data_IF_874699525617
#
_entry.id   IF_874699525617
#
_cell.length_a   1.000
_cell.length_b   1.000
_cell.length_c   1.000
_cell.angle_alpha   90.00
_cell.angle_beta   90.00
_cell.angle_gamma   90.00
#
_symmetry.space_group_name_H-M   'P 1'
#
loop_
_entity.id
_entity.type
_entity.pdbx_description
1 polymer ?
#
# COMPACT_ATOMS: atom_id res chain seq x y z
N UNK A 1 -15.49 8.79 9.74
CA UNK A 1 -14.79 8.33 9.92
C UNK A 1 -13.54 7.36 8.40
N UNK A 2 -12.52 7.82 8.51
CA UNK A 2 -11.58 7.45 7.18
C UNK A 2 -11.12 6.41 7.43
N UNK A 3 -10.97 5.28 6.62
CA UNK A 3 -10.57 4.36 6.57
C UNK A 3 -8.84 4.12 6.03
N UNK A 4 -7.82 3.79 6.79
CA UNK A 4 -6.49 4.47 6.21
C UNK A 4 -5.68 3.06 5.81
N UNK A 5 -4.94 2.81 5.15
CA UNK A 5 -3.87 1.16 5.07
C UNK A 5 -2.93 1.78 5.99
N UNK A 6 -2.47 1.04 6.95
CA UNK A 6 -1.23 1.44 7.28
C UNK A 6 -0.18 -0.04 7.56
N UNK A 7 0.71 0.01 7.23
CA UNK A 7 1.76 -0.56 7.57
C UNK A 7 2.78 -0.46 8.55
N UNK A 8 3.21 -1.40 9.56
CA UNK A 8 3.33 -2.03 10.50
C UNK A 8 4.91 -3.04 10.39
N UNK A 9 5.68 -2.53 10.33
CA UNK A 9 7.23 -3.08 9.86
C UNK A 9 7.46 -4.29 11.09
N UNK A 10 7.68 -5.29 10.66
CA UNK A 10 8.00 -6.61 11.36
C UNK A 10 9.15 -6.39 12.38
N UNK A 11 9.99 -5.52 12.45
CA UNK A 11 10.48 -5.63 13.39
C UNK A 11 10.50 -4.50 14.48
N UNK A 12 10.02 -3.20 13.90
CA UNK A 12 9.29 -2.49 14.70
C UNK A 12 8.28 -2.97 15.57
N UNK A 13 7.47 -4.05 14.98
CA UNK A 13 6.39 -4.81 15.90
C UNK A 13 7.04 -5.76 17.21
N UNK A 14 8.28 -6.45 16.08
CA UNK A 14 9.06 -7.38 17.33
C UNK A 14 9.82 -6.94 18.32
N UNK A 15 10.45 -5.90 18.04
CA UNK A 15 11.20 -4.51 18.95
C UNK A 15 10.22 -3.82 20.25
N UNK A 16 9.24 -3.01 19.75
CA UNK A 16 8.59 -2.34 20.76
C UNK A 16 7.16 -2.14 19.99
N UNK A 17 6.87 -3.10 19.48
CA UNK A 17 5.51 -2.92 19.25
C UNK A 17 4.31 -4.40 20.21
N UNK A 18 3.32 -3.59 20.33
CA UNK A 18 2.17 -4.50 21.25
C UNK A 18 1.19 -5.00 20.02
N UNK A 19 1.21 -6.54 20.29
CA UNK A 19 0.12 -7.10 19.13
C UNK A 19 -1.02 -6.70 19.00
N UNK A 20 -1.80 -6.62 18.61
CA UNK A 20 -3.37 -6.26 18.51
C UNK A 20 -4.22 -6.83 17.52
N UNK A 21 -5.60 -6.82 17.95
CA UNK A 21 -6.62 -7.76 16.94
C UNK A 21 -7.20 -6.73 16.16
N UNK A 22 -8.41 -7.21 15.52
CA UNK A 22 -9.39 -6.67 14.99
C UNK A 22 -10.63 -6.17 16.23
N UNK A 23 -11.30 -4.63 15.51
CA UNK A 23 -11.81 -4.30 16.38
C UNK A 23 -11.12 -3.51 18.13
N UNK A 24 -9.91 -3.77 17.93
CA UNK A 24 -8.78 -2.84 18.88
C UNK A 24 -8.73 -1.72 18.48
N UNK A 25 -8.90 -0.47 19.35
CA UNK A 25 -8.72 0.51 19.37
C UNK A 25 -6.80 0.57 19.58
N UNK A 26 -6.21 1.79 18.97
CA UNK A 26 -5.21 1.85 18.84
C UNK A 26 -4.39 3.06 18.45
N UNK A 27 -3.73 3.46 18.61
CA UNK A 27 -3.12 5.10 18.28
C UNK A 27 -1.60 4.55 18.49
N UNK A 28 -1.26 5.65 17.10
CA UNK A 28 0.17 5.56 16.35
C UNK A 28 0.52 6.78 15.77
N UNK A 29 2.26 7.16 16.17
CA UNK A 29 2.51 8.02 15.05
C UNK A 29 2.97 7.43 13.82
N UNK A 30 2.31 8.13 12.81
CA UNK A 30 1.83 7.36 11.64
C UNK A 30 3.04 8.73 10.74
N UNK A 31 3.84 8.20 9.49
CA UNK A 31 5.05 8.48 8.73
C UNK A 31 4.44 8.59 7.57
N UNK A 32 4.50 9.09 6.44
CA UNK A 32 4.42 8.88 4.83
C UNK A 32 5.32 8.67 4.15
N UNK A 33 5.66 7.40 4.13
CA UNK A 33 7.49 6.72 3.09
C UNK A 33 6.43 7.10 1.89
N UNK A 34 7.88 7.18 1.06
CA UNK A 34 7.84 7.10 -0.51
C UNK A 34 7.44 5.68 -0.68
N UNK A 35 6.70 4.96 -1.38
CA UNK A 35 5.88 3.68 -1.46
C UNK A 35 7.10 2.90 -2.71
N UNK A 36 8.35 3.74 -3.39
CA UNK A 36 8.75 3.22 -3.95
C UNK A 36 10.36 2.97 -3.33
N UNK A 37 10.04 3.15 -2.22
CA UNK A 37 11.76 2.91 -1.33
C UNK A 37 10.81 1.81 -0.08
N UNK A 38 9.34 2.23 -0.25
CA UNK A 38 9.30 0.64 0.98
C UNK A 38 9.23 -0.93 -0.19
N UNK A 39 10.11 -2.05 0.05
CA UNK A 39 9.86 -3.13 -0.02
C UNK A 39 9.69 -3.13 -1.67
N UNK A 40 10.61 -2.38 -2.34
CA UNK A 40 10.95 -2.48 -3.81
C UNK A 40 9.53 -1.94 -4.75
N UNK A 41 8.47 -1.35 -3.67
CA UNK A 41 7.85 -0.77 -4.42
C UNK A 41 6.65 -1.37 -4.81
N UNK A 42 5.71 -0.83 -5.73
CA UNK A 42 4.65 -1.39 -6.38
C UNK A 42 3.46 -1.15 -5.35
N UNK A 43 3.56 -0.09 -5.01
CA UNK A 43 2.34 -0.14 -3.81
C UNK A 43 1.44 0.53 -4.10
N UNK A 44 0.55 0.44 -5.59
CA UNK A 44 -0.40 1.51 -6.03
C UNK A 44 -1.58 1.67 -5.16
N UNK A 45 -2.18 0.21 -4.71
CA UNK A 45 -3.79 -0.14 -4.46
C UNK A 45 -3.59 0.50 -2.91
N UNK A 46 -2.33 0.67 -2.72
CA UNK A 46 -2.57 0.93 -0.81
C UNK A 46 -1.80 2.21 -0.55
N UNK A 47 -1.55 2.89 -2.02
CA UNK A 47 -1.26 4.02 -1.44
C UNK A 47 -2.48 5.25 -0.81
N UNK A 48 -1.91 5.86 0.51
CA UNK A 48 -2.47 7.12 0.69
C UNK A 48 -1.73 8.64 -0.11
N UNK A 49 -3.32 9.34 -0.23
CA UNK A 49 -2.57 10.77 -0.49
C UNK A 49 -3.25 11.43 0.48
N UNK A 50 -2.00 12.65 0.79
CA UNK A 50 -2.23 13.06 1.96
C UNK A 50 -2.42 15.20 1.36
N UNK A 51 -2.84 15.92 1.09
CA UNK A 51 -2.72 17.13 0.95
C UNK A 51 -3.47 18.53 2.15
N UNK A 52 -2.50 19.35 2.78
CA UNK A 52 -2.71 20.18 3.32
C UNK A 52 -1.05 21.15 3.54
N UNK A 53 -1.63 22.07 4.65
CA UNK A 53 0.03 22.57 4.48
C UNK A 53 0.75 22.06 5.24
N UNK A 54 2.00 22.47 5.22
CA UNK A 54 3.08 21.71 6.12
C UNK A 54 3.09 22.49 7.51
N UNK A 55 3.27 22.11 8.56
CA UNK A 55 3.46 22.25 9.81
C UNK A 55 4.83 21.50 10.07
N UNK A 56 6.00 22.51 10.86
CA UNK A 56 6.90 21.79 11.83
C UNK A 56 6.00 22.01 13.52
N UNK A 57 6.48 20.38 13.87
CA UNK A 57 6.78 20.46 14.98
C UNK A 57 7.80 19.61 15.47
N UNK A 58 8.66 20.21 16.08
CA UNK A 58 9.89 20.14 16.74
C UNK A 58 10.90 19.69 15.47
N UNK A 59 10.55 20.14 15.18
CA UNK A 59 11.57 19.75 13.57
C UNK A 59 11.25 18.72 12.75
N UNK A 60 9.91 18.07 12.66
CA UNK A 60 9.62 17.43 11.94
C UNK A 60 8.63 18.05 11.42
N UNK A 61 8.54 17.95 9.87
CA UNK A 61 7.51 18.09 8.82
C UNK A 61 6.72 16.94 8.76
N UNK A 62 5.27 18.00 9.06
CA UNK A 62 3.79 17.11 9.29
C UNK A 62 3.16 17.71 8.30
N UNK A 63 2.00 17.23 8.02
CA UNK A 63 0.93 17.64 7.69
C UNK A 63 -0.11 16.64 8.00
N UNK A 64 -1.03 18.00 8.48
CA UNK A 64 -2.15 17.69 8.85
C UNK A 64 -3.57 18.21 7.73
N UNK A 65 -3.79 16.72 7.07
CA UNK A 65 -4.79 16.62 5.79
C UNK A 65 -5.97 17.35 5.92
N UNK A 66 -5.95 17.41 4.59
CA UNK A 66 -7.69 18.51 4.69
C UNK A 66 -8.53 17.94 5.40
N UNK A 67 -8.64 16.75 5.65
CA UNK A 67 -9.52 15.37 6.53
C UNK A 67 -9.47 15.49 8.12
N UNK A 68 -8.15 15.77 8.21
CA UNK A 68 -7.91 15.90 9.88
C UNK A 68 -7.14 14.56 10.80
N UNK A 69 -5.94 13.78 9.15
CA UNK A 69 -5.57 12.89 9.78
C UNK A 69 -4.16 13.57 9.58
N UNK A 70 -3.19 13.77 11.25
CA UNK A 70 -1.98 13.79 11.19
C UNK A 70 -0.91 12.84 10.86
N UNK A 71 0.11 13.19 10.05
CA UNK A 71 0.89 12.34 9.25
C UNK A 71 2.45 13.16 9.09
N UNK A 72 3.42 12.45 9.57
CA UNK A 72 4.94 13.20 9.69
C UNK A 72 4.90 12.76 7.74
N UNK A 73 5.59 13.74 7.23
CA UNK A 73 6.48 13.31 5.81
C UNK A 73 7.75 12.91 6.02
N UNK A 74 8.20 11.85 6.00
CA UNK A 74 9.52 10.95 5.56
C UNK A 74 10.23 11.54 4.88
N UNK A 75 11.53 11.73 5.34
CA UNK A 75 12.85 12.02 4.35
C UNK A 75 13.51 10.92 3.88
N UNK A 76 13.97 11.09 2.73
CA UNK A 76 14.62 10.01 2.19
C UNK A 76 16.19 9.90 2.80
N UNK A 77 16.21 8.82 3.51
CA UNK A 77 17.40 8.84 4.15
C UNK A 77 18.75 8.74 3.55
N UNK A 78 19.37 8.71 2.10
CA UNK A 78 20.03 8.68 1.00
C UNK A 78 19.69 9.70 0.77
N UNK A 79 19.02 10.84 0.21
CA UNK A 79 19.43 12.08 -0.05
C UNK A 79 19.95 12.95 0.68
N UNK A 80 20.94 13.45 -0.10
CA UNK A 80 22.06 14.43 0.37
C UNK A 80 21.37 16.03 0.93
N UNK A 81 20.24 15.97 0.28
CA UNK A 81 19.55 17.49 1.08
C UNK A 81 18.20 16.67 0.83
N UNK A 82 17.15 17.62 2.06
CA UNK A 82 16.55 17.62 2.28
C UNK A 82 15.03 17.74 1.62
N UNK A 83 14.54 16.85 0.54
CA UNK A 83 13.66 17.23 -0.19
C UNK A 83 12.10 17.41 0.22
N UNK A 84 11.65 17.33 1.81
CA UNK A 84 10.26 17.38 2.46
C UNK A 84 10.12 19.03 1.91
N UNK A 85 8.94 19.06 1.43
CA UNK A 85 8.41 20.40 1.79
C UNK A 85 8.20 21.52 2.74
N UNK A 86 9.03 22.95 2.51
CA UNK A 86 8.91 23.62 3.19
C UNK A 86 7.44 23.87 4.18
N UNK A 87 8.08 24.66 5.42
CA UNK A 87 6.49 24.74 6.35
C UNK A 87 6.56 26.30 6.41
N UNK A 88 5.01 26.00 6.31
CA UNK A 88 3.85 27.08 5.40
C UNK A 88 3.73 26.91 4.26
N UNK A 89 4.32 25.70 3.53
CA UNK A 89 4.24 25.57 2.26
C UNK A 89 2.98 24.60 1.95
N UNK A 90 2.08 24.06 0.86
CA UNK A 90 1.33 23.33 1.02
C UNK A 90 1.55 22.42 0.01
N UNK A 91 1.75 20.94 0.46
CA UNK A 91 2.21 20.00 -0.36
C UNK A 91 0.58 18.76 -0.49
N UNK A 92 1.10 18.18 -1.89
CA UNK A 92 0.36 16.65 -2.24
C UNK A 92 0.91 16.29 -2.32
N UNK A 93 1.07 14.97 -1.34
CA UNK A 93 1.94 13.88 -1.48
C UNK A 93 1.55 12.64 -1.49
N UNK A 94 2.03 11.55 -1.94
CA UNK A 94 1.24 10.13 -1.81
C UNK A 94 2.18 9.61 -1.60
N UNK A 95 2.16 7.84 -1.04
CA UNK A 95 3.20 7.53 -0.11
C UNK A 95 2.26 5.87 0.65
N UNK A 96 3.04 5.15 1.07
CA UNK A 96 2.71 4.33 2.46
C UNK A 96 2.48 5.08 3.95
N UNK A 97 1.61 4.58 4.09
CA UNK A 97 1.30 5.34 5.72
C UNK A 97 2.23 4.40 6.52
N UNK A 98 2.85 4.38 6.97
CA UNK A 98 3.98 3.33 8.04
C UNK A 98 3.84 3.54 9.91
N UNK A 99 4.11 3.15 10.76
CA UNK A 99 4.13 3.00 12.24
C UNK A 99 5.50 3.19 12.00
N UNK A 100 5.35 4.81 13.16
CA UNK A 100 7.04 4.98 13.57
C UNK A 100 7.20 4.76 14.89
N UNK A 101 7.25 3.53 15.72
CA UNK A 101 7.77 4.05 16.86
C UNK A 101 9.06 3.61 17.49
N UNK A 102 10.36 3.80 16.71
CA UNK A 102 11.73 4.53 17.23
C UNK A 102 12.05 6.09 16.60
N UNK A 103 11.68 6.52 17.55
CA UNK A 103 12.04 8.24 17.64
C UNK A 103 10.99 9.11 17.34
N UNK A 104 10.05 8.40 16.78
CA UNK A 104 8.69 9.30 16.80
C UNK A 104 7.92 10.25 18.14
N UNK A 105 8.56 11.48 17.75
CA UNK A 105 7.63 12.34 18.77
C UNK A 105 6.47 13.52 18.03
N UNK A 106 5.90 13.18 17.21
CA UNK A 106 4.88 13.98 16.93
C UNK A 106 3.20 13.25 17.11
N UNK A 107 2.70 13.58 16.92
CA UNK A 107 0.95 13.63 17.43
C UNK A 107 0.83 12.24 16.98
N UNK A 108 0.09 11.11 17.42
CA UNK A 108 -0.49 10.01 17.46
C UNK A 108 -1.88 10.06 16.55
N UNK A 109 -1.87 9.17 15.49
CA UNK A 109 -3.18 9.03 15.07
C UNK A 109 -4.15 7.82 15.67
N UNK A 110 -5.00 7.97 16.28
CA UNK A 110 -5.76 7.28 17.28
C UNK A 110 -6.85 6.67 16.53
N UNK A 111 -7.48 5.22 16.12
CA UNK A 111 -8.82 4.79 15.43
C UNK A 111 -8.58 3.12 15.61
N UNK A 112 -9.85 2.90 14.99
CA UNK A 112 -10.32 1.37 15.28
C UNK A 112 -9.65 0.09 14.23
N UNK A 113 -9.13 -0.39 14.39
CA UNK A 113 -8.47 -1.55 13.60
C UNK A 113 -9.99 -2.41 13.25
N UNK A 114 -9.86 -1.94 11.80
CA UNK A 114 -10.77 -3.13 10.89
C UNK A 114 -10.23 -4.39 10.37
N UNK A 115 -9.06 -4.43 9.84
CA UNK A 115 -8.62 -5.63 9.28
C UNK A 115 -7.16 -5.32 10.09
N UNK A 116 -6.62 -6.63 10.15
CA UNK A 116 -5.35 -6.95 9.64
C UNK A 116 -4.59 -8.02 8.54
N UNK A 117 -3.79 -7.96 8.07
CA UNK A 117 -3.51 -8.64 7.17
C UNK A 117 -1.69 -8.96 7.08
N UNK A 118 -1.58 -9.91 7.62
CA UNK A 118 -0.05 -9.99 7.15
C UNK A 118 0.17 -10.00 5.60
N UNK A 119 1.69 -8.99 6.06
CA UNK A 119 2.60 -9.31 4.33
C UNK A 119 3.51 -9.90 4.57
N UNK A 120 3.88 -10.91 3.34
CA UNK A 120 4.97 -11.67 3.01
C UNK A 120 5.61 -10.72 1.24
N UNK A 121 6.88 -10.23 1.95
CA UNK A 121 7.62 -10.13 0.67
C UNK A 121 8.26 -10.78 0.51
N UNK A 122 8.77 -11.28 -0.97
CA UNK A 122 9.39 -12.00 -1.41
C UNK A 122 10.99 -11.53 -1.96
N UNK A 123 11.86 -12.03 -1.88
CA UNK A 123 12.99 -11.66 -2.00
C UNK A 123 14.60 -11.92 -2.90
N UNK A 124 15.23 -11.57 -3.39
CA UNK A 124 16.00 -11.94 -4.40
C UNK A 124 17.59 -11.89 -3.85
N UNK A 125 18.72 -12.53 -4.29
CA UNK A 125 19.90 -12.36 -3.77
C UNK A 125 20.29 -11.42 -4.91
N UNK A 126 21.11 -10.36 -4.74
CA UNK A 126 21.87 -9.01 -5.52
C UNK A 126 22.48 -9.92 -6.18
N UNK A 127 23.49 -10.81 -5.82
CA UNK A 127 23.59 -11.52 -7.27
C UNK A 127 24.17 -13.17 -6.60
N UNK A 128 24.26 -14.15 -7.34
CA UNK A 128 24.40 -15.28 -7.24
C UNK A 128 25.26 -16.03 -6.22
N UNK A 129 24.92 -16.30 -4.77
CA UNK A 129 25.57 -16.87 -3.70
C UNK A 129 25.77 -15.61 -2.72
N UNK A 130 25.37 -14.19 -3.36
CA UNK A 130 25.87 -13.32 -2.29
C UNK A 130 24.55 -13.29 -0.71
N UNK A 131 25.12 -12.62 0.04
CA UNK A 131 24.00 -13.05 1.28
C UNK A 131 23.30 -11.85 1.26
N UNK A 132 23.29 -10.91 0.19
CA UNK A 132 22.83 -9.75 0.43
C UNK A 132 21.70 -9.71 -0.61
N UNK A 133 20.11 -9.50 0.37
CA UNK A 133 19.15 -9.86 -0.54
C UNK A 133 18.46 -8.84 -1.12
N UNK A 134 17.53 -8.29 -2.24
CA UNK A 134 16.46 -7.46 -2.44
C UNK A 134 15.08 -7.24 -2.64
N UNK A 135 14.48 -6.54 -2.23
CA UNK A 135 12.87 -7.05 -2.60
C UNK A 135 12.64 -7.12 -4.24
N UNK A 136 12.15 -8.32 -4.24
CA UNK A 136 11.83 -8.52 -5.69
C UNK A 136 10.72 -7.31 -5.79
N UNK A 137 10.61 -6.70 -6.80
CA UNK A 137 9.21 -5.72 -6.31
C UNK A 137 7.83 -6.47 -6.95
N UNK A 138 6.65 -5.93 -6.80
CA UNK A 138 5.06 -6.54 -7.10
C UNK A 138 5.07 -8.22 -6.36
N UNK A 139 6.03 -8.91 -5.94
CA UNK A 139 6.13 -10.17 -5.41
C UNK A 139 5.88 -10.14 -4.12
N UNK A 140 4.71 -9.66 -3.33
CA UNK A 140 4.01 -9.57 -2.34
C UNK A 140 2.52 -10.10 -2.37
N UNK A 141 2.22 -10.62 -0.85
CA UNK A 141 1.14 -11.36 -0.48
C UNK A 141 0.87 -11.12 0.41
N UNK A 142 -0.95 -10.82 0.76
CA UNK A 142 -1.25 -10.24 1.81
C UNK A 142 -2.09 -11.42 2.43
N UNK A 143 -1.99 -12.02 3.84
CA UNK A 143 -2.91 -13.13 4.40
C UNK A 143 -4.04 -12.24 5.30
N UNK A 144 -5.11 -12.35 5.57
CA UNK A 144 -5.68 -12.12 6.77
C UNK A 144 -5.69 -12.64 7.79
N UNK A 145 -5.49 -11.50 8.78
CA UNK A 145 -5.63 -12.57 10.43
C UNK A 145 -6.03 -11.47 11.38
N UNK A 146 -7.05 -12.40 12.26
CA UNK A 146 -7.96 -11.59 13.03
C UNK A 146 -6.82 -10.85 14.16
N UNK A 147 -5.96 -11.20 14.42
CA UNK A 147 -4.44 -10.68 15.14
C UNK A 147 -3.36 -10.60 14.81
N UNK A 148 -2.44 -9.46 14.77
CA UNK A 148 -1.21 -9.14 14.76
C UNK A 148 0.22 -10.34 15.20
N UNK A 149 0.60 -10.59 14.82
CA UNK A 149 1.57 -11.76 15.31
C UNK A 149 2.59 -10.60 15.86
N UNK A 150 3.61 -11.19 16.81
CA UNK A 150 4.44 -10.62 17.40
C UNK A 150 5.79 -10.99 16.84
N UNK A 151 5.48 -12.37 16.22
CA UNK A 151 6.90 -12.69 15.60
C UNK A 151 6.89 -12.81 14.28
N UNK A 152 7.33 -12.77 13.24
CA UNK A 152 7.22 -12.72 12.30
C UNK A 152 7.94 -13.89 11.45
N UNK A 153 7.42 -14.81 10.53
CA UNK A 153 8.33 -16.18 9.74
C UNK A 153 8.76 -15.30 8.76
N UNK A 154 10.24 -16.56 8.72
CA UNK A 154 11.07 -16.76 7.00
C UNK A 154 10.42 -17.68 6.47
N UNK A 155 10.57 -17.94 5.28
CA UNK A 155 10.13 -18.98 4.50
C UNK A 155 10.81 -19.36 3.87
N UNK A 156 11.03 -20.97 3.07
CA UNK A 156 11.91 -21.74 2.47
C UNK A 156 12.39 -20.78 1.34
N UNK A 157 14.21 -21.13 1.22
CA UNK A 157 14.55 -20.44 0.09
C UNK A 157 14.26 -21.17 -0.64
N UNK A 158 14.62 -21.05 -1.94
CA UNK A 158 14.11 -21.36 -3.25
C UNK A 158 15.90 -20.80 -4.10
N UNK A 159 15.77 -21.59 -4.85
CA UNK A 159 16.87 -21.60 -6.19
C UNK A 159 15.98 -21.18 -7.24
N UNK A 160 16.39 -19.61 -7.75
CA UNK A 160 15.81 -19.22 -8.75
C UNK A 160 16.37 -20.01 -10.74
N UNK A 161 15.42 -19.67 -11.32
CA UNK A 161 16.02 -20.34 -12.47
C UNK A 161 17.75 -19.33 -13.17
N UNK A 162 17.97 -18.78 -12.56
CA UNK A 162 19.14 -18.04 -12.79
C UNK A 162 20.63 -18.08 -11.72
N UNK A 163 20.13 -19.10 -11.03
CA UNK A 163 21.00 -19.65 -10.22
C UNK A 163 20.90 -18.58 -8.53
N UNK A 164 20.00 -17.42 -8.46
CA UNK A 164 20.19 -16.46 -7.34
C UNK A 164 19.14 -17.19 -6.45
N UNK A 165 19.47 -17.26 -5.01
CA UNK A 165 18.70 -17.36 -4.11
C UNK A 165 17.38 -16.32 -3.97
N UNK A 166 16.27 -17.05 -3.55
CA UNK A 166 15.31 -16.45 -3.48
C UNK A 166 14.39 -16.87 -1.91
N UNK A 167 13.79 -15.97 -1.49
CA UNK A 167 13.40 -16.56 -0.05
C UNK A 167 12.33 -15.60 0.15
N UNK A 168 11.37 -16.25 0.69
CA UNK A 168 9.97 -15.48 0.92
C UNK A 168 10.07 -14.92 2.83
N UNK A 169 9.49 -13.82 3.28
CA UNK A 169 9.45 -13.30 4.64
C UNK A 169 8.58 -12.99 5.05
N UNK A 170 7.80 -12.75 6.50
CA UNK A 170 6.71 -12.19 6.29
C UNK A 170 7.10 -10.80 6.91
N UNK A 171 7.09 -9.76 6.58
CA UNK A 171 7.70 -8.55 6.44
C UNK A 171 6.88 -6.93 7.45
N UNK A 172 5.81 -7.78 8.02
CA UNK A 172 5.11 -7.40 8.35
C UNK A 172 3.76 -7.03 8.65
N UNK A 173 2.70 -6.03 8.99
CA UNK A 173 1.14 -5.81 8.44
C UNK A 173 0.74 -4.94 7.70
N UNK A 174 -0.28 -5.01 6.97
CA UNK A 174 -1.13 -3.75 6.65
C UNK A 174 -2.16 -3.97 7.34
N UNK A 175 -2.80 -2.70 7.94
CA UNK A 175 -4.12 -2.69 8.79
C UNK A 175 -4.69 -1.59 8.11
N UNK A 176 -5.98 -1.99 8.21
CA UNK A 176 -6.97 -0.97 7.62
C UNK A 176 -7.61 -0.39 8.79
N UNK A 177 -7.03 0.96 9.24
CA UNK A 177 -7.58 1.58 10.78
C UNK A 177 -8.75 3.25 9.78
N UNK A 178 -9.24 2.59 10.83
CA UNK A 178 -10.69 3.62 10.46
C UNK A 178 -10.19 4.77 11.60
N UNK A 179 -10.06 5.98 11.05
CA UNK A 179 -9.82 7.59 12.16
C UNK A 179 -11.28 8.21 12.36
N UNK A 180 -11.73 8.41 13.34
CA UNK A 180 -12.40 10.14 13.98
C UNK A 180 -12.17 10.82 12.78
N UNK A 181 -13.16 11.46 12.43
CA UNK A 181 -13.13 12.89 12.05
C UNK A 181 -12.43 13.05 10.55
N UNK A 182 -11.82 12.19 9.92
CA UNK A 182 -11.31 11.43 8.44
C UNK A 182 -12.43 10.89 7.74
N UNK A 183 -11.86 11.31 6.34
CA UNK A 183 -12.23 10.85 4.91
C UNK A 183 -10.81 10.65 4.36
N UNK A 184 -11.37 9.39 3.32
CA UNK A 184 -10.02 9.05 2.85
C UNK A 184 -10.19 8.04 1.00
N UNK A 185 -9.53 8.22 0.13
CA UNK A 185 -9.32 7.39 -0.79
C UNK A 185 -10.02 5.65 -0.80
N UNK A 186 -9.78 4.96 0.15
CA UNK A 186 -10.42 3.55 0.47
C UNK A 186 -11.71 3.66 1.08
N UNK A 187 -12.11 4.58 2.14
CA UNK A 187 -13.45 5.00 2.33
C UNK A 187 -14.25 4.98 0.92
N UNK A 188 -13.82 5.83 0.11
CA UNK A 188 -15.02 6.29 -0.90
C UNK A 188 -15.08 5.10 -1.83
N UNK A 189 -14.13 4.25 -1.72
CA UNK A 189 -13.84 2.47 -2.80
C UNK A 189 -14.92 2.08 -1.49
N UNK A 190 -14.56 2.01 -0.28
CA UNK A 190 -15.83 0.95 0.38
C UNK A 190 -17.04 1.40 -0.04
N UNK A 191 -17.19 2.57 0.19
CA UNK A 191 -18.68 3.74 -0.29
C UNK A 191 -19.19 3.15 -1.72
N UNK A 192 -18.13 2.96 -3.01
CA UNK A 192 -18.76 2.87 -4.28
C UNK A 192 -19.11 1.19 -4.25
N UNK A 193 -18.11 0.44 -3.43
CA UNK A 193 -18.26 -0.81 -3.74
C UNK A 193 -19.61 -1.38 -2.80
N UNK A 194 -20.44 -0.65 -2.16
CA UNK A 194 -21.85 -0.79 -1.44
C UNK A 194 -22.73 0.07 -2.31
N UNK A 195 -22.39 0.49 -3.28
CA UNK A 195 -23.42 1.16 -4.16
C UNK A 195 -23.92 2.92 -2.96
N UNK A 196 -23.42 3.32 -2.46
CA UNK A 196 -23.54 4.37 -1.59
C UNK A 196 -23.00 5.72 -2.01
N UNK A 197 -23.72 6.57 -2.15
CA UNK A 197 -24.17 8.12 -3.31
C UNK A 197 -22.84 8.30 -2.07
N UNK A 198 -21.72 9.34 -3.25
CA UNK A 198 -20.61 10.02 -2.60
C UNK A 198 -21.14 11.45 -1.67
N UNK A 199 -22.09 11.78 -1.94
CA UNK A 199 -22.38 13.20 -1.97
C UNK A 199 -23.64 12.88 -0.63
N UNK A 200 -23.64 13.46 0.57
CA UNK A 200 -24.24 13.43 1.59
C UNK A 200 -24.10 11.80 2.22
N UNK A 201 -23.39 11.24 2.06
CA UNK A 201 -23.14 10.02 3.17
C UNK A 201 -22.31 10.57 4.50
N UNK A 202 -22.95 9.93 5.55
CA UNK A 202 -22.80 9.88 6.78
C UNK A 202 -21.21 9.61 7.07
N UNK A 203 -20.28 10.41 7.64
CA UNK A 203 -19.02 9.52 7.74
C UNK A 203 -18.99 8.48 8.52
N UNK A 204 -18.31 7.21 8.00
CA UNK A 204 -18.62 5.61 8.56
C UNK A 204 -19.79 5.18 7.87
N UNK A 205 -20.62 5.90 7.36
CA UNK A 205 -21.92 4.87 6.49
C UNK A 205 -21.27 3.70 5.88
N UNK A 206 -19.97 4.34 5.22
CA UNK A 206 -19.14 2.61 4.63
C UNK A 206 -19.27 1.15 5.75
N UNK A 207 -19.10 1.61 6.55
CA UNK A 207 -18.56 0.83 7.50
C UNK A 207 -19.71 0.19 8.27
N UNK A 208 -20.92 0.82 8.99
CA UNK A 208 -22.27 0.55 9.01
C UNK A 208 -22.86 -0.69 8.69
N UNK A 209 -23.10 -1.62 9.69
CA UNK A 209 -24.27 -2.84 9.57
C UNK A 209 -23.36 -3.95 9.09
N UNK A 210 -22.38 -3.63 8.18
CA UNK A 210 -21.20 -4.89 7.89
C UNK A 210 -20.39 -6.08 9.07
N UNK A 211 -21.34 -7.40 8.68
CA UNK A 211 -20.40 -8.10 9.97
C UNK A 211 -19.15 -7.76 9.57
N UNK A 212 -18.24 -8.02 10.12
CA UNK A 212 -16.67 -8.30 10.79
C UNK A 212 -15.99 -8.72 9.55
N UNK A 213 -16.40 -10.27 9.44
CA UNK A 213 -15.81 -10.76 8.62
C UNK A 213 -15.98 -10.53 6.79
N UNK A 214 -17.20 -9.83 6.74
CA UNK A 214 -17.33 -9.38 5.25
C UNK A 214 -16.96 -8.13 5.26
N UNK A 215 -16.56 -7.49 6.13
CA UNK A 215 -15.58 -5.91 5.85
C UNK A 215 -14.64 -6.26 5.89
N UNK A 216 -13.96 -7.46 6.58
CA UNK A 216 -12.22 -8.32 6.32
C UNK A 216 -11.92 -8.56 4.82
N UNK A 217 -13.51 -9.16 4.48
CA UNK A 217 -13.05 -9.77 3.15
C UNK A 217 -13.57 -8.78 2.09
N UNK A 218 -14.27 -7.44 2.14
CA UNK A 218 -14.14 -6.16 1.36
C UNK A 218 -12.81 -6.00 1.13
N UNK A 219 -12.56 -5.53 1.98
CA UNK A 219 -10.92 -4.97 2.53
C UNK A 219 -9.88 -5.62 1.64
N UNK A 220 -10.02 -7.22 2.19
CA UNK A 220 -9.13 -7.72 1.77
C UNK A 220 -9.12 -7.66 -0.01
N UNK A 221 -9.91 -7.12 -0.20
CA UNK A 221 -10.49 -7.54 -2.38
C UNK A 221 -9.40 -6.20 -2.86
N UNK A 222 -9.87 -4.81 -1.57
CA UNK A 222 -9.37 -3.83 -2.15
C UNK A 222 -7.94 -3.64 -1.58
N UNK A 223 -7.73 -4.20 -1.45
CA UNK A 223 -6.09 -4.04 -0.63
C UNK A 223 -5.36 -4.83 -1.50
N UNK A 224 -5.56 -6.00 -2.56
CA UNK A 224 -4.80 -7.06 -3.00
C UNK A 224 -4.80 -6.18 -4.78
N UNK A 225 -3.97 -6.23 -5.14
CA UNK A 225 -3.50 -5.32 -6.40
C UNK A 225 -4.70 -6.66 -7.54
N UNK A 226 -5.28 -6.34 -8.57
CA UNK A 226 -6.56 -6.92 -9.37
C UNK A 226 -5.01 -7.36 -9.95
N UNK A 227 -4.61 -8.50 -10.11
CA UNK A 227 -3.54 -9.56 -11.25
C UNK A 227 -4.61 -8.94 -12.42
N UNK A 228 -3.99 -7.64 -13.01
CA UNK A 228 -4.55 -7.42 -14.54
C UNK A 228 -4.51 -8.56 -15.24
N UNK A 229 -5.58 -9.08 -15.64
CA UNK A 229 -5.34 -10.30 -16.57
C UNK A 229 -4.30 -9.72 -17.91
N UNK A 230 -3.37 -10.58 -17.90
CA UNK A 230 -2.40 -10.13 -18.59
C UNK A 230 -3.41 -9.86 -20.20
N UNK A 231 -3.68 -8.92 -20.54
CA UNK A 231 -4.39 -8.65 -21.54
C UNK A 231 -3.75 -9.49 -22.76
N UNK A 232 -4.61 -10.46 -23.22
CA UNK A 232 -4.17 -11.63 -23.66
C UNK A 232 -3.95 -10.45 -25.29
N UNK A 233 -3.32 -10.26 -26.37
CA UNK A 233 -2.63 -10.20 -27.21
C UNK A 233 -3.75 -10.75 -28.34
N UNK A 234 -4.63 -10.28 -28.20
CA UNK A 234 -6.19 -10.28 -29.37
C UNK A 234 -4.87 -10.31 -30.41
N UNK A 235 -4.77 -11.02 -30.88
CA UNK A 235 -4.27 -11.17 -32.17
C UNK A 235 -4.93 -10.32 -33.41
N UNK A 236 -4.28 -9.72 -33.58
CA UNK A 236 -4.51 -8.10 -34.98
C UNK A 236 -5.27 -9.49 -35.89
N UNK A 237 -6.06 -8.94 -36.34
CA UNK A 237 -6.49 -9.93 -37.15
C UNK A 237 -5.53 -9.70 -38.69
N UNK A 238 -5.06 -10.80 -39.02
CA UNK A 238 -3.62 -10.36 -40.54
C UNK A 238 -4.59 -10.12 -41.43
N UNK A 239 -4.20 -8.59 -42.22
CA UNK A 239 -5.17 -8.21 -43.23
C UNK A 239 -5.05 -8.71 -43.98
N UNK A 240 -5.92 -8.92 -44.99
CA UNK A 240 -6.58 -9.83 -46.31
C UNK A 240 -5.31 -9.48 -47.34
N UNK A 241 -4.68 -10.80 -48.18
CA UNK A 241 -3.59 -10.75 -48.75
C UNK A 241 -3.96 -9.99 -50.21
N UNK A 242 -2.99 -9.22 -50.46
CA UNK A 242 -3.19 -8.28 -51.85
C UNK A 242 -3.90 -9.60 -53.25
N UNK A 243 -5.03 -8.86 -53.86
CA UNK A 243 -5.62 -9.67 -54.96
C UNK A 243 -4.53 -9.16 -55.82
N UNK A 244 -4.25 -10.31 -56.38
CA UNK A 244 -3.86 -10.36 -57.87
C UNK A 244 -4.69 -9.52 -58.81
N UNK A 245 -3.89 -8.60 -59.52
CA UNK A 245 -4.12 -8.07 -60.62
C UNK A 245 -3.86 -8.72 -62.21
N UNK A 246 -4.74 -9.30 -62.73
CA UNK A 246 -5.10 -10.09 -63.96
C UNK A 246 -4.75 -8.85 -65.28
N UNK A 247 -2.97 -9.23 -65.47
CA UNK A 247 -3.43 -8.43 -67.19
C UNK A 247 -4.34 -8.29 -68.13
N UNK A 248 -3.97 -7.42 -68.87
CA UNK A 248 -4.86 -7.22 -70.26
C UNK A 248 -4.68 -8.40 -71.24
N UNK A 249 -5.49 -8.87 -72.04
CA UNK A 249 -6.00 -9.59 -73.07
C UNK A 249 -4.93 -8.53 -74.49
N UNK A 250 -4.14 -8.99 -75.08
CA UNK A 250 -3.55 -8.61 -76.49
C UNK A 250 -3.60 -9.26 -77.50
N UNK A 251 -4.60 -8.93 -77.99
CA UNK A 251 -5.06 -8.98 -79.45
C UNK A 251 -5.10 -8.17 -80.30
N UNK A 252 -3.90 -8.25 -81.19
CA UNK A 252 -3.76 -8.14 -82.61
C UNK A 252 -2.12 -8.38 -83.43
#
# INVERSE_FOLDING_TARGET
>A
MGLWHVFYEDWQMECCGTPFSVGDEVSWPLLLLDADTVLGGGWHDQLTEVAGPVEDVGGVRMVREETGLPVALGADPDAEEDRRPEPGGRTRSAGLLSVERHGARWPEAGGLVRAVQVLTQTWAETAPGSRSYEPVAGERRLRPADRCPKWFRETETERAADGRGRCSRESGVVVTLEVPGTDSRLSHAVREARGIPRQGAEPGAETRGIPAADLMALLGNLSTPRRRARSGTAGWPTAPGPLARGGPDEGR
#
